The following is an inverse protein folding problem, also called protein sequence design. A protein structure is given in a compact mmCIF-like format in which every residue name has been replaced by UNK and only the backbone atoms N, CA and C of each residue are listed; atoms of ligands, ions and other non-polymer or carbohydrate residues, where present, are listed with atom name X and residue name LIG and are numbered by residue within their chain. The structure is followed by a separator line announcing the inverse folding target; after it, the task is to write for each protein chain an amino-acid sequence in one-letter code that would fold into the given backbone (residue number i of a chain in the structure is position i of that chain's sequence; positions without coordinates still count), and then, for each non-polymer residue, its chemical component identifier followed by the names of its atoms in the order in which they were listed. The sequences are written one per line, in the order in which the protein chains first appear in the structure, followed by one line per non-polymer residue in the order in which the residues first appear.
data_IF_310215178344
#
_entry.id   IF_310215178344
#
_cell.length_a   1.000
_cell.length_b   1.000
_cell.length_c   1.000
_cell.angle_alpha   90.00
_cell.angle_beta   90.00
_cell.angle_gamma   90.00
#
_symmetry.space_group_name_H-M   'P 1'
#
loop_
_entity.id
_entity.type
_entity.pdbx_description
1 polymer ?
#
# COMPACT_ATOMS: atom_id res chain seq x y z
N UNK A 1 11.19 30.87 -47.52
CA UNK A 1 10.64 29.98 -47.87
C UNK A 1 11.06 28.28 -47.36
N UNK A 2 12.29 28.47 -46.70
CA UNK A 2 13.13 27.26 -46.40
C UNK A 2 12.25 26.28 -45.68
N UNK A 3 11.45 26.29 -45.22
CA UNK A 3 10.83 25.87 -43.68
C UNK A 3 9.83 24.97 -43.88
N UNK A 4 9.25 25.01 -45.30
CA UNK A 4 7.73 24.01 -45.56
C UNK A 4 7.80 23.09 -45.74
N UNK A 5 9.23 22.01 -46.29
CA UNK A 5 9.87 21.20 -46.76
C UNK A 5 9.65 20.10 -45.18
N UNK A 6 10.55 21.07 -43.95
CA UNK A 6 10.66 20.61 -42.69
C UNK A 6 9.32 20.38 -41.93
N UNK A 7 8.62 20.87 -42.16
CA UNK A 7 6.89 21.17 -41.60
C UNK A 7 6.32 19.85 -42.17
N UNK A 8 6.76 19.63 -43.83
CA UNK A 8 5.56 18.46 -44.56
C UNK A 8 6.01 17.60 -43.94
N UNK A 9 7.47 17.47 -43.75
CA UNK A 9 7.87 15.96 -42.88
C UNK A 9 7.55 15.68 -41.50
N UNK A 10 7.51 16.93 -40.79
CA UNK A 10 7.08 16.61 -39.50
C UNK A 10 5.76 16.11 -39.62
N UNK A 11 4.34 16.68 -40.70
CA UNK A 11 2.72 16.67 -40.59
C UNK A 11 2.86 14.60 -41.29
N UNK A 12 3.60 14.46 -41.99
CA UNK A 12 3.93 13.07 -42.61
C UNK A 12 4.04 12.19 -41.13
N UNK A 13 5.05 12.22 -40.24
CA UNK A 13 5.31 11.74 -39.40
C UNK A 13 4.21 11.26 -38.69
N UNK A 14 3.93 12.93 -38.24
CA UNK A 14 2.53 12.29 -37.00
C UNK A 14 1.65 11.96 -37.54
N UNK A 15 1.06 12.05 -39.08
CA UNK A 15 0.05 11.23 -39.64
C UNK A 15 0.27 9.84 -39.62
N UNK A 16 1.55 9.29 -39.34
CA UNK A 16 1.46 7.84 -39.82
C UNK A 16 1.77 7.28 -38.57
N UNK A 17 2.50 8.06 -37.00
CA UNK A 17 1.90 8.01 -35.79
C UNK A 17 0.74 7.80 -35.34
N UNK A 18 -0.16 8.79 -35.67
CA UNK A 18 -1.42 9.16 -35.36
C UNK A 18 -2.63 7.41 -35.99
N UNK A 19 -2.04 7.26 -37.53
CA UNK A 19 -2.53 5.52 -37.75
C UNK A 19 -1.95 4.52 -37.02
N UNK A 20 -0.85 4.33 -36.54
CA UNK A 20 0.09 3.48 -35.70
C UNK A 20 -1.18 3.47 -34.08
N UNK A 21 -1.05 4.37 -33.76
CA UNK A 21 -1.91 4.76 -32.85
C UNK A 21 -3.44 4.20 -32.86
N UNK A 22 -4.00 4.46 -33.34
CA UNK A 22 -5.60 4.06 -34.15
C UNK A 22 -4.99 2.10 -34.30
N UNK A 23 -4.65 1.81 -34.72
CA UNK A 23 -4.41 0.47 -35.08
C UNK A 23 -3.96 -0.44 -33.53
N UNK A 24 -2.83 0.20 -32.59
CA UNK A 24 -3.20 -0.32 -30.90
C UNK A 24 -4.54 -0.09 -30.49
N UNK A 25 -4.99 0.66 -30.53
CA UNK A 25 -6.29 1.53 -29.37
C UNK A 25 -7.44 0.71 -30.15
N UNK A 26 -7.46 0.70 -31.35
CA UNK A 26 -8.36 -0.10 -31.68
C UNK A 26 -9.34 -1.50 -31.11
N UNK A 27 -8.51 -2.43 -30.36
CA UNK A 27 -9.09 -3.34 -30.04
C UNK A 27 -9.13 -2.94 -28.67
N UNK A 28 -9.06 -2.08 -27.95
CA UNK A 28 -9.05 -1.99 -26.53
C UNK A 28 -10.94 -1.15 -26.30
N UNK A 29 -11.14 -0.33 -27.66
CA UNK A 29 -12.06 0.72 -27.88
C UNK A 29 -13.32 -0.14 -28.18
N UNK A 30 -13.07 -1.36 -28.79
CA UNK A 30 -14.19 -2.32 -29.35
C UNK A 30 -14.77 -3.05 -27.88
N UNK A 31 -14.12 -3.05 -27.30
CA UNK A 31 -14.62 -3.86 -25.50
C UNK A 31 -15.10 -2.60 -24.38
N UNK A 32 -15.88 -3.18 -23.52
CA UNK A 32 -16.40 -1.84 -22.58
C UNK A 32 -15.13 -1.91 -21.39
N UNK A 33 -15.10 -1.13 -20.70
CA UNK A 33 -14.01 -0.89 -19.91
C UNK A 33 -14.48 -1.85 -18.52
N UNK A 34 -15.34 -2.28 -18.09
CA UNK A 34 -16.11 -3.27 -17.42
C UNK A 34 -15.44 -4.86 -18.00
N UNK A 35 -15.78 -4.83 -19.34
CA UNK A 35 -15.03 -5.83 -19.75
C UNK A 35 -13.27 -6.18 -19.42
N UNK A 36 -12.84 -5.05 -19.72
CA UNK A 36 -11.78 -5.13 -19.88
C UNK A 36 -10.86 -4.82 -18.11
N UNK A 37 -11.73 -4.51 -17.28
CA UNK A 37 -11.70 -4.35 -15.81
C UNK A 37 -12.18 -5.76 -15.16
N UNK A 38 -12.77 -6.48 -15.94
CA UNK A 38 -13.38 -7.79 -15.48
C UNK A 38 -11.98 -9.11 -15.28
N UNK A 39 -11.32 -9.18 -14.35
CA UNK A 39 -10.73 -9.77 -14.25
C UNK A 39 -10.24 -10.45 -12.19
N UNK A 40 -10.40 -11.55 -12.06
CA UNK A 40 -10.37 -12.44 -10.81
C UNK A 40 -9.06 -12.10 -9.90
N UNK A 41 -8.06 -11.37 -10.71
CA UNK A 41 -6.86 -10.32 -10.14
C UNK A 41 -7.53 -9.17 -10.13
N UNK A 42 -7.45 -8.57 -8.87
CA UNK A 42 -7.17 -7.16 -8.77
C UNK A 42 -5.99 -6.29 -9.19
N UNK A 43 -5.12 -7.04 -9.29
CA UNK A 43 -3.52 -6.05 -10.25
C UNK A 43 -3.76 -5.95 -11.55
N UNK A 44 -4.42 -7.36 -12.11
CA UNK A 44 -5.25 -7.25 -13.68
C UNK A 44 -5.87 -5.71 -14.15
N UNK A 45 -6.96 -5.97 -12.83
CA UNK A 45 -7.88 -4.85 -13.35
C UNK A 45 -7.21 -3.90 -13.27
N UNK A 46 -6.43 -3.18 -11.65
CA UNK A 46 -6.39 -2.08 -11.51
C UNK A 46 -5.46 -1.68 -13.33
N UNK A 47 -4.14 -2.49 -13.37
CA UNK A 47 -3.30 -2.12 -14.77
C UNK A 47 -4.45 -1.87 -15.76
N UNK A 48 -5.30 -2.16 -16.37
CA UNK A 48 -6.03 -2.27 -16.91
C UNK A 48 -6.82 -0.60 -17.12
N UNK A 49 -7.65 -0.25 -15.57
CA UNK A 49 -7.46 1.34 -15.08
C UNK A 49 -6.93 1.89 -15.90
N UNK A 50 -5.44 2.16 -15.16
CA UNK A 50 -4.09 3.08 -15.23
C UNK A 50 -3.92 2.99 -16.76
N UNK A 51 -3.95 1.84 -17.43
CA UNK A 51 -3.47 2.08 -19.07
C UNK A 51 -4.89 2.66 -19.62
N UNK A 52 -5.94 2.13 -19.25
CA UNK A 52 -7.00 3.66 -20.48
C UNK A 52 -7.07 5.00 -19.73
N UNK A 53 -6.87 5.05 -18.92
CA UNK A 53 -6.47 6.97 -18.26
C UNK A 53 -5.20 7.06 -18.72
N UNK A 54 -4.26 6.43 -18.85
CA UNK A 54 -3.01 6.75 -19.44
C UNK A 54 -3.17 7.37 -20.62
N UNK A 55 -4.11 6.15 -21.75
CA UNK A 55 -4.49 6.60 -23.23
C UNK A 55 -5.15 7.70 -23.30
N UNK A 56 -6.11 7.98 -22.32
CA UNK A 56 -6.84 9.05 -22.35
C UNK A 56 -6.43 10.74 -22.38
N UNK A 57 -5.96 10.35 -21.24
CA UNK A 57 -4.96 12.07 -20.63
C UNK A 57 -3.44 12.10 -21.86
N UNK A 58 -3.08 11.14 -22.41
CA UNK A 58 -1.66 11.29 -23.37
C UNK A 58 -2.79 11.55 -24.77
N UNK A 59 -3.50 11.32 -25.06
CA UNK A 59 -4.37 11.71 -26.11
C UNK A 59 -4.90 13.45 -26.28
N UNK A 60 -5.49 13.50 -24.84
CA UNK A 60 -6.13 15.01 -24.89
C UNK A 60 -5.04 15.72 -24.53
N UNK A 61 -3.79 15.48 -24.18
CA UNK A 61 -2.66 16.15 -24.40
C UNK A 61 -2.19 16.21 -25.76
N UNK A 62 -2.52 15.44 -26.67
CA UNK A 62 -1.47 15.58 -27.49
C UNK A 62 -2.32 16.37 -28.97
N UNK A 63 -3.87 16.21 -28.33
CA UNK A 63 -4.76 17.23 -29.04
C UNK A 63 -5.09 18.70 -28.76
N UNK A 64 -4.08 18.77 -26.85
CA UNK A 64 -4.02 20.53 -26.88
C UNK A 64 -2.87 20.59 -27.49
N UNK A 65 -1.79 20.04 -27.57
CA UNK A 65 -0.52 20.26 -28.68
C UNK A 65 -0.79 20.62 -30.10
N UNK A 66 -1.80 19.54 -30.58
CA UNK A 66 -2.19 19.85 -32.01
C UNK A 66 -2.88 21.44 -31.91
N UNK A 67 -3.82 21.36 -31.54
CA UNK A 67 -4.53 23.13 -31.50
C UNK A 67 -3.40 24.22 -31.26
N UNK A 68 -2.31 24.19 -30.32
CA UNK A 68 -1.28 25.22 -29.79
C UNK A 68 -1.72 25.66 -29.03
N UNK A 69 -2.51 24.82 -27.92
CA UNK A 69 -2.57 25.42 -27.00
C UNK A 69 -1.43 25.33 -26.04
N UNK A 70 -1.21 26.10 -25.47
CA UNK A 70 0.21 26.08 -23.92
C UNK A 70 0.07 25.24 -22.95
N UNK A 71 0.58 24.20 -23.07
CA UNK A 71 0.38 23.03 -22.08
C UNK A 71 1.18 23.52 -20.50
N UNK A 72 1.88 23.85 -20.97
CA UNK A 72 2.92 24.60 -19.39
C UNK A 72 1.70 24.78 -17.73
N UNK A 73 0.83 26.03 -18.43
CA UNK A 73 0.54 25.90 -17.24
C UNK A 73 -1.08 25.68 -17.25
N UNK A 74 -1.34 24.42 -18.03
CA UNK A 74 -2.67 23.78 -18.14
C UNK A 74 -3.23 22.90 -17.44
N UNK A 75 -4.02 22.25 -16.98
CA UNK A 75 -4.41 21.62 -15.61
C UNK A 75 -4.28 20.28 -16.08
N UNK A 76 -4.07 19.78 -17.88
CA UNK A 76 -3.49 18.05 -18.11
C UNK A 76 -2.36 18.20 -17.62
N UNK A 77 -1.48 19.05 -17.67
CA UNK A 77 0.07 18.56 -16.79
C UNK A 77 -0.56 18.06 -15.17
N UNK A 78 -1.13 18.08 -14.49
CA UNK A 78 -1.53 17.61 -12.86
C UNK A 78 -2.28 16.44 -13.55
N UNK A 79 -2.87 16.38 -14.07
CA UNK A 79 -3.49 15.08 -15.21
C UNK A 79 -2.30 13.87 -15.12
N UNK A 80 -1.68 14.09 -16.14
CA UNK A 80 -0.63 13.24 -16.59
C UNK A 80 0.58 13.02 -14.87
N UNK A 81 0.51 14.25 -14.45
CA UNK A 81 1.31 13.54 -12.77
C UNK A 81 0.44 12.81 -12.18
N UNK A 82 -0.56 13.01 -12.28
CA UNK A 82 -2.00 12.12 -11.65
C UNK A 82 -1.85 10.73 -12.10
N UNK A 83 -1.62 10.07 -13.26
CA UNK A 83 -1.94 8.93 -14.01
C UNK A 83 -0.24 8.33 -13.29
N UNK A 84 0.53 9.26 -13.52
CA UNK A 84 2.21 8.64 -13.30
C UNK A 84 2.09 8.09 -11.59
N UNK A 85 1.65 8.58 -11.22
CA UNK A 85 1.67 8.13 -9.65
C UNK A 85 0.62 7.49 -9.36
N UNK A 86 -0.65 6.86 -10.11
CA UNK A 86 -0.99 5.89 -9.99
C UNK A 86 -0.54 4.49 -10.60
N UNK A 87 0.33 4.91 -11.79
CA UNK A 87 0.83 3.57 -12.26
C UNK A 87 2.35 3.34 -11.29
N UNK A 88 2.82 4.04 -10.83
CA UNK A 88 3.99 4.03 -9.69
C UNK A 88 3.50 3.24 -8.39
N UNK A 89 2.41 3.61 -8.03
CA UNK A 89 1.42 2.70 -6.87
C UNK A 89 1.53 1.46 -7.11
N UNK A 90 0.56 1.18 -8.38
CA UNK A 90 0.81 -0.44 -8.82
C UNK A 90 1.58 -0.90 -9.38
N UNK A 91 2.94 -0.47 -9.47
CA UNK A 91 4.45 -0.95 -9.26
C UNK A 91 4.51 -1.48 -8.18
N UNK A 92 4.20 -0.45 -7.22
CA UNK A 92 4.88 -0.72 -5.72
C UNK A 92 4.18 -1.65 -5.16
N UNK A 93 2.73 -1.77 -5.53
CA UNK A 93 1.93 -3.41 -4.77
C UNK A 93 2.43 -4.58 -5.58
N UNK A 94 2.80 -4.35 -7.36
CA UNK A 94 3.35 -5.60 -7.61
C UNK A 94 4.83 -6.52 -7.14
N UNK A 95 5.91 -5.01 -7.13
CA UNK A 95 7.15 -5.42 -6.02
C UNK A 95 6.78 -6.18 -4.84
N UNK A 96 5.72 -5.49 -4.00
CA UNK A 96 5.78 -5.88 -2.44
C UNK A 96 5.27 -7.28 -2.67
N UNK A 97 4.23 -7.84 -3.72
CA UNK A 97 3.43 -8.69 -3.76
C UNK A 97 4.03 -10.17 -3.93
N UNK A 98 5.21 -9.85 -5.34
CA UNK A 98 6.79 -10.53 -5.20
C UNK A 98 7.35 -10.74 -4.11
N UNK A 99 7.77 -9.94 -3.43
CA UNK A 99 8.66 -10.13 -2.60
C UNK A 99 8.20 -10.83 -1.27
N UNK A 100 6.76 -10.73 -0.97
CA UNK A 100 6.03 -11.27 0.05
C UNK A 100 5.70 -12.97 -0.45
N UNK A 101 5.65 -13.38 -1.27
CA UNK A 101 6.06 -14.81 -2.23
C UNK A 101 7.52 -15.00 -1.96
N UNK A 102 8.11 -14.72 -1.76
CA UNK A 102 9.84 -15.63 -1.69
C UNK A 102 10.60 -15.30 0.15
N UNK A 103 9.62 -14.93 1.02
CA UNK A 103 9.42 -14.40 2.68
C UNK A 103 9.10 -16.02 2.73
N UNK A 104 7.85 -16.23 1.90
CA UNK A 104 7.04 -17.21 2.86
C UNK A 104 7.12 -18.44 2.14
N UNK A 105 8.10 -18.55 1.03
CA UNK A 105 8.37 -19.75 0.77
C UNK A 105 10.28 -19.85 1.56
N UNK A 106 10.50 -18.55 2.65
CA UNK A 106 11.53 -19.10 3.08
C UNK A 106 11.22 -19.84 4.46
N UNK A 107 10.30 -18.64 5.23
CA UNK A 107 9.92 -19.55 6.26
C UNK A 107 9.31 -20.52 6.74
N UNK A 108 8.51 -21.12 5.51
CA UNK A 108 8.11 -22.73 5.51
C UNK A 108 9.24 -23.81 5.08
N UNK A 109 10.34 -23.01 4.29
CA UNK A 109 11.62 -24.43 4.22
C UNK A 109 12.25 -24.27 5.77
N UNK A 110 12.24 -22.78 6.43
CA UNK A 110 13.18 -22.78 7.34
C UNK A 110 12.30 -23.43 8.65
N UNK A 111 10.77 -23.30 8.60
CA UNK A 111 10.21 -24.01 9.66
C UNK A 111 10.66 -25.82 9.44
N UNK A 112 10.81 -26.24 8.01
CA UNK A 112 10.85 -27.85 7.84
C UNK A 112 12.41 -27.72 8.31
N UNK A 113 12.87 -27.31 8.30
CA UNK A 113 14.70 -27.42 8.84
C UNK A 113 14.97 -28.01 10.40
N UNK A 114 13.78 -26.73 10.68
CA UNK A 114 13.58 -26.84 12.66
C UNK A 114 12.95 -27.59 12.44
N UNK A 115 11.75 -28.10 12.15
CA UNK A 115 10.68 -29.13 12.31
C UNK A 115 11.31 -30.66 12.18
N UNK A 116 12.17 -31.19 11.71
CA UNK A 116 12.96 -31.86 10.79
C UNK A 116 11.86 -33.42 10.37
N UNK A 117 12.66 -33.68 9.63
CA UNK A 117 11.96 -34.88 9.24
C UNK A 117 12.30 -36.01 9.82
N UNK A 118 12.65 -36.54 10.88
CA UNK A 118 12.98 -37.48 11.87
C UNK A 118 12.09 -38.06 12.31
N UNK A 119 12.19 -38.99 11.83
CA UNK A 119 10.87 -40.17 12.66
C UNK A 119 10.79 -40.67 13.98
N UNK A 120 12.24 -40.16 14.84
CA UNK A 120 12.76 -40.20 15.81
C UNK A 120 12.66 -39.13 17.40
N UNK A 121 11.96 -39.54 18.14
CA UNK A 121 11.61 -38.52 19.62
C UNK A 121 12.73 -38.57 19.82
N UNK A 122 13.74 -36.83 19.27
CA UNK A 122 14.77 -36.60 19.96
C UNK A 122 14.49 -36.16 21.78
N UNK A 123 14.55 -36.40 22.24
CA UNK A 123 14.50 -35.75 23.67
C UNK A 123 14.78 -34.05 23.81
N UNK A 124 14.11 -33.62 24.74
CA UNK A 124 14.37 -32.13 24.75
C UNK A 124 15.88 -31.76 24.70
N UNK A 125 16.20 -30.45 24.41
CA UNK A 125 18.00 -30.01 24.57
C UNK A 125 17.59 -29.45 25.38
N UNK A 126 17.26 -29.63 26.63
CA UNK A 126 17.17 -28.61 27.93
C UNK A 126 17.23 -30.12 28.73
N UNK A 127 18.11 -30.34 29.52
CA UNK A 127 18.55 -30.91 30.22
C UNK A 127 17.51 -31.30 31.44
N UNK A 128 17.05 -32.35 31.92
CA UNK A 128 15.73 -32.40 33.00
C UNK A 128 16.49 -31.77 34.03
N UNK A 129 17.55 -31.66 34.27
CA UNK A 129 18.27 -30.80 35.70
C UNK A 129 17.56 -29.38 35.98
N UNK A 130 17.46 -28.64 34.73
CA UNK A 130 16.72 -27.37 35.15
C UNK A 130 15.34 -27.34 35.48
N UNK A 131 14.52 -28.33 35.42
CA UNK A 131 12.98 -28.52 35.47
C UNK A 131 12.57 -28.95 36.67
N UNK A 132 13.94 -28.61 37.43
CA UNK A 132 13.37 -29.49 39.19
C UNK A 132 12.93 -28.00 39.89
N UNK A 133 12.35 -26.87 39.36
CA UNK A 133 11.83 -25.48 40.22
C UNK A 133 10.77 -26.41 40.55
N UNK A 134 10.28 -25.76 41.92
CA UNK A 134 9.17 -26.51 42.90
C UNK A 134 7.93 -25.16 42.08
N UNK A 135 7.41 -26.10 41.82
CA UNK A 135 6.04 -25.49 40.99
C UNK A 135 5.31 -24.06 42.58
N UNK A 136 5.27 -22.99 42.68
CA UNK A 136 4.55 -22.09 42.92
C UNK A 136 3.41 -22.12 42.52
N UNK A 137 2.29 -22.94 43.29
CA UNK A 137 1.15 -23.29 43.17
C UNK A 137 0.32 -21.75 43.84
N UNK A 138 0.01 -20.91 42.69
CA UNK A 138 -1.18 -20.22 43.01
C UNK A 138 -2.36 -20.73 43.62
N UNK A 139 -2.56 -20.19 44.58
CA UNK A 139 -3.74 -20.57 45.58
C UNK A 139 -5.22 -19.65 45.03
N UNK A 140 -5.91 -20.00 44.42
CA UNK A 140 -6.54 -18.84 43.89
C UNK A 140 -7.64 -18.95 45.31
N UNK A 141 -7.63 -18.18 46.04
CA UNK A 141 -8.19 -17.84 47.10
C UNK A 141 -9.91 -17.36 47.44
N UNK A 142 -10.70 -17.62 46.51
CA UNK A 142 -11.66 -17.00 46.97
C UNK A 142 -12.77 -17.32 48.34
N UNK A 143 -12.12 -16.27 49.12
CA UNK A 143 -13.09 -16.11 50.39
C UNK A 143 -13.58 -14.75 50.44
N UNK A 144 -14.90 -15.27 49.73
CA UNK A 144 -16.33 -13.96 50.01
C UNK A 144 -16.40 -14.12 51.46
N UNK A 145 -15.96 -13.08 52.36
CA UNK A 145 -16.64 -13.10 54.03
C UNK A 145 -16.93 -11.55 54.16
N UNK A 146 -18.31 -11.94 53.81
CA UNK A 146 -18.89 -10.44 54.94
C UNK A 146 -19.24 -10.73 56.06
N UNK A 147 -18.80 -9.48 57.05
CA UNK A 147 -19.28 -8.69 57.87
C UNK A 147 -18.97 -8.08 58.93
N UNK A 148 -19.20 -6.95 58.41
CA UNK A 148 -19.75 -5.75 59.77
C UNK A 148 -18.72 -4.81 60.88
N UNK A 149 -18.12 -3.74 60.70
CA UNK A 149 -18.52 -3.02 61.71
C UNK A 149 -17.50 -3.15 63.38
N UNK A 150 -16.72 -1.75 62.98
CA UNK A 150 -16.42 -0.36 63.58
C UNK A 150 -15.17 -0.29 64.11
N UNK A 151 -14.94 1.25 63.52
CA UNK A 151 -14.34 2.90 63.78
C UNK A 151 -12.79 2.75 63.72
N UNK A 152 -12.05 3.70 63.71
CA UNK A 152 -11.27 4.82 63.70
C UNK A 152 -10.04 4.78 62.67
N UNK A 153 -9.52 5.80 62.25
CA UNK A 153 -7.86 6.70 62.27
C UNK A 153 -7.18 6.12 61.07
N UNK A 154 -7.18 6.76 59.73
CA UNK A 154 -5.64 6.81 59.29
C UNK A 154 -5.87 7.14 57.63
N UNK A 155 -6.05 8.22 57.44
CA UNK A 155 -5.16 8.87 56.24
C UNK A 155 -5.42 7.85 55.12
N UNK A 156 -6.25 8.53 53.92
CA UNK A 156 -6.24 8.38 52.50
C UNK A 156 -4.99 8.51 51.41
N UNK A 157 -4.61 7.76 50.75
CA UNK A 157 -4.47 7.80 49.15
C UNK A 157 -4.58 6.77 48.61
N UNK A 158 -5.94 6.60 47.48
CA UNK A 158 -6.09 6.18 46.32
C UNK A 158 -5.52 6.64 44.48
N UNK A 159 -4.92 6.15 44.57
CA UNK A 159 -4.79 6.92 43.01
C UNK A 159 -5.83 6.06 42.06
N UNK A 160 -6.76 6.88 41.45
CA UNK A 160 -7.45 6.18 40.23
C UNK A 160 -7.05 6.89 39.45
N UNK A 161 -7.63 6.85 37.87
CA UNK A 161 -6.79 7.05 36.55
C UNK A 161 -7.19 8.21 35.94
N UNK A 162 -5.75 8.73 36.00
CA UNK A 162 -5.85 9.96 35.01
C UNK A 162 -6.18 9.91 33.36
N UNK A 163 -6.99 10.64 33.31
CA UNK A 163 -7.59 11.41 31.89
C UNK A 163 -7.26 12.58 31.62
N UNK A 164 -7.22 12.63 30.26
CA UNK A 164 -6.54 14.09 29.50
C UNK A 164 -5.45 14.39 29.35
N UNK A 165 -4.84 15.03 28.49
CA UNK A 165 -5.73 15.52 27.15
C UNK A 165 -4.45 16.14 26.34
N UNK A 166 -4.68 15.91 25.17
CA UNK A 166 -3.36 16.63 23.93
C UNK A 166 -3.43 17.84 23.95
N UNK A 167 -1.98 18.44 23.87
CA UNK A 167 -1.73 19.56 23.37
C UNK A 167 -1.25 19.72 21.76
N UNK A 168 -1.52 20.26 21.31
CA UNK A 168 -0.67 21.33 19.91
C UNK A 168 -0.19 22.82 20.58
N UNK A 169 1.43 22.81 19.84
CA UNK A 169 1.85 23.82 20.10
C UNK A 169 1.32 24.79 18.75
N UNK A 170 0.41 25.92 19.33
CA UNK A 170 0.05 26.55 18.36
C UNK A 170 1.48 27.89 18.00
N UNK A 171 1.22 28.33 16.86
CA UNK A 171 1.94 29.30 16.21
C UNK A 171 2.45 30.20 16.89
N UNK A 172 3.75 31.27 17.00
CA UNK A 172 3.92 32.38 16.98
C UNK A 172 4.38 33.59 15.85
N UNK A 173 3.94 34.79 15.47
CA UNK A 173 3.96 35.50 14.45
C UNK A 173 4.78 36.60 15.22
N UNK A 174 5.84 36.80 14.50
CA UNK A 174 6.34 38.18 14.45
C UNK A 174 6.68 39.68 15.46
N UNK A 175 7.65 40.40 14.74
CA UNK A 175 8.17 41.37 14.92
C UNK A 175 9.67 41.69 15.76
N UNK A 176 10.44 42.33 15.53
CA UNK A 176 10.66 43.60 14.34
C UNK A 176 11.73 43.46 13.90
#
# INVERSE_FOLDING_TARGET
MENIEKVRKFAQVFDESVNDFNKGVDPILRKTLDELATSDDALKSLKAYNTYGYILISSLYAYLKSTGTDTKDHPIMKELDRIKLYMKKAKDIESRMASKDSADKNSSSVLKSILGKDTEPRSPAISSSNFKGTHTKFEDSTKYEKKSAKSKDGSSKSPEPSKYKVNKPSKSKKKN
#
